data_IF_210242239217
#
_entry.id   IF_210242239217
#
_cell.length_a   1.000
_cell.length_b   1.000
_cell.length_c   1.000
_cell.angle_alpha   90.00
_cell.angle_beta   90.00
_cell.angle_gamma   90.00
#
_symmetry.space_group_name_H-M   'P 1'
#
loop_
_entity.id
_entity.type
_entity.pdbx_description
1 polymer ?
#
# COMPACT_ATOMS: atom_id res chain seq x y z
N UNK A 1 11.53 9.69 8.24
CA UNK A 1 9.92 9.52 8.00
C UNK A 1 9.42 8.76 9.04
N UNK A 2 8.26 8.61 9.73
CA UNK A 2 7.80 7.91 10.69
C UNK A 2 8.08 6.44 10.79
N UNK A 3 7.88 5.93 9.45
CA UNK A 3 7.77 4.78 9.65
C UNK A 3 9.12 3.58 9.73
N UNK A 4 10.34 4.62 8.93
CA UNK A 4 11.43 3.84 8.06
C UNK A 4 12.52 4.33 9.87
N UNK A 5 12.26 5.03 10.47
CA UNK A 5 12.49 5.66 12.08
C UNK A 5 12.72 4.81 12.87
N UNK A 6 11.08 3.64 13.01
CA UNK A 6 10.97 2.80 13.98
C UNK A 6 11.89 1.58 13.84
N UNK A 7 12.48 1.50 12.55
CA UNK A 7 12.77 0.18 12.29
C UNK A 7 12.01 -1.10 12.23
N UNK A 8 10.70 -0.67 11.35
CA UNK A 8 9.84 -1.38 11.50
C UNK A 8 9.61 -1.91 10.04
N UNK A 9 10.29 -1.77 9.29
CA UNK A 9 10.51 -1.84 7.88
C UNK A 9 11.58 -1.84 7.38
N UNK A 10 12.08 -3.44 7.11
CA UNK A 10 13.02 -3.83 6.32
C UNK A 10 14.09 -3.63 4.82
N UNK A 11 12.57 -3.25 3.63
CA UNK A 11 13.42 -2.84 2.81
C UNK A 11 12.13 -2.04 2.19
N UNK A 12 12.12 -0.73 1.47
CA UNK A 12 11.46 -0.01 0.79
C UNK A 12 11.28 -0.45 -0.91
N UNK A 13 10.73 -0.65 -1.74
CA UNK A 13 10.68 -0.82 -3.02
C UNK A 13 9.64 0.21 -3.70
N UNK A 14 10.33 1.00 -4.55
CA UNK A 14 9.22 2.28 -5.10
C UNK A 14 9.57 1.97 -6.57
N UNK A 15 7.70 1.56 -7.02
CA UNK A 15 8.12 0.74 -8.64
C UNK A 15 7.22 2.22 -9.27
N UNK A 16 8.00 3.05 -9.91
CA UNK A 16 7.26 4.23 -10.68
C UNK A 16 7.05 3.14 -12.11
N UNK A 17 5.87 3.31 -12.19
CA UNK A 17 4.86 2.94 -13.56
C UNK A 17 4.76 4.00 -14.83
N UNK A 18 5.60 5.03 -15.01
CA UNK A 18 6.10 5.70 -15.94
C UNK A 18 5.13 7.00 -15.63
N UNK A 19 5.71 7.46 -14.52
CA UNK A 19 5.89 9.60 -14.15
C UNK A 19 6.22 9.94 -14.97
N UNK A 20 5.89 11.45 -15.33
CA UNK A 20 6.23 12.19 -16.45
C UNK A 20 6.61 13.38 -15.87
N UNK A 21 6.37 13.36 -14.88
CA UNK A 21 6.99 14.63 -13.49
C UNK A 21 8.37 14.58 -12.99
N UNK A 22 8.73 15.23 -11.79
CA UNK A 22 9.68 15.31 -11.00
C UNK A 22 9.83 13.55 -10.11
N UNK A 23 8.68 12.67 -10.38
CA UNK A 23 9.01 11.77 -9.31
C UNK A 23 10.07 10.82 -9.09
N UNK A 24 10.96 10.69 -10.32
CA UNK A 24 12.16 10.09 -10.67
C UNK A 24 13.04 10.57 -9.71
N UNK A 25 13.41 11.81 -10.14
CA UNK A 25 14.59 12.84 -9.42
C UNK A 25 13.60 12.73 -7.66
N UNK A 26 12.79 13.13 -7.16
CA UNK A 26 12.48 13.11 -6.11
C UNK A 26 12.78 11.52 -5.17
N UNK A 27 12.67 10.52 -6.30
CA UNK A 27 12.88 9.25 -5.31
C UNK A 27 14.24 8.56 -5.22
N UNK A 28 14.79 9.00 -6.51
CA UNK A 28 16.70 8.81 -6.34
C UNK A 28 17.13 9.67 -5.16
N UNK A 29 16.80 10.54 -4.18
CA UNK A 29 17.07 11.11 -3.01
C UNK A 29 16.44 10.45 -2.10
N UNK A 30 15.79 9.19 -1.89
CA UNK A 30 15.45 8.32 -1.01
C UNK A 30 16.13 7.29 -0.58
N UNK A 31 16.05 6.37 0.46
CA UNK A 31 16.92 5.59 0.33
C UNK A 31 15.68 4.51 0.80
N UNK A 32 15.58 4.30 -1.09
CA UNK A 32 14.49 3.00 -1.55
C UNK A 32 15.25 2.77 -2.91
N UNK A 33 14.38 0.91 -3.26
CA UNK A 33 15.12 0.90 -4.44
C UNK A 33 14.08 0.78 -5.29
N UNK A 34 14.57 1.98 -5.68
CA UNK A 34 13.51 2.48 -7.27
C UNK A 34 13.45 1.73 -8.53
N UNK A 35 12.41 0.85 -8.86
CA UNK A 35 12.04 0.57 -9.92
C UNK A 35 11.30 1.20 -11.03
N UNK A 36 11.93 1.49 -12.52
CA UNK A 36 10.99 1.50 -13.31
C UNK A 36 10.16 0.44 -14.09
N UNK A 37 8.78 0.37 -13.69
CA UNK A 37 7.79 -0.46 -14.42
C UNK A 37 7.67 0.23 -15.96
N UNK A 38 6.69 -0.83 -16.49
CA UNK A 38 6.17 -0.84 -17.84
C UNK A 38 4.45 0.22 -18.30
N UNK A 39 4.17 1.05 -17.59
CA UNK A 39 3.84 1.80 -17.77
C UNK A 39 1.57 1.01 -17.85
N UNK A 40 1.97 0.28 -17.26
CA UNK A 40 0.93 -0.93 -17.57
C UNK A 40 -0.31 -1.03 -16.40
N UNK A 41 -0.54 0.11 -15.63
CA UNK A 41 -1.16 0.33 -14.41
C UNK A 41 -0.56 -0.21 -13.12
N UNK A 42 -0.95 0.46 -11.63
CA UNK A 42 -0.88 0.04 -10.80
C UNK A 42 -0.82 -1.93 -10.31
N UNK A 43 -1.61 -2.21 -10.52
CA UNK A 43 -1.70 -3.97 -10.93
C UNK A 43 0.02 -4.09 -11.35
N UNK A 44 0.35 -3.98 -12.12
CA UNK A 44 1.49 -4.34 -13.04
C UNK A 44 2.44 -4.07 -11.99
N UNK A 45 2.39 -2.79 -11.58
CA UNK A 45 3.69 -1.96 -10.75
C UNK A 45 3.72 -2.89 -9.02
N UNK A 46 2.98 -3.11 -9.02
CA UNK A 46 2.49 -4.36 -7.65
C UNK A 46 3.12 -5.12 -7.65
N UNK A 47 3.12 -5.78 -9.09
CA UNK A 47 3.67 -7.45 -9.40
C UNK A 47 4.76 -7.42 -9.58
N UNK A 48 5.82 -6.01 -10.00
CA UNK A 48 7.28 -5.74 -10.31
C UNK A 48 7.73 -6.28 -8.94
N UNK A 49 7.18 -5.20 -8.08
CA UNK A 49 7.13 -4.84 -6.32
C UNK A 49 7.27 -6.37 -5.75
N UNK A 50 6.31 -6.81 -5.80
CA UNK A 50 6.82 -8.22 -5.07
C UNK A 50 7.30 -9.04 -5.17
N UNK A 51 7.80 -9.07 -6.12
CA UNK A 51 8.51 -9.90 -7.23
C UNK A 51 10.53 -9.91 -7.18
N UNK A 52 10.29 -8.52 -6.59
CA UNK A 52 11.88 -7.90 -6.42
C UNK A 52 11.56 -8.30 -4.37
N UNK A 53 10.72 -8.07 -3.76
CA UNK A 53 10.65 -7.92 -2.39
C UNK A 53 11.55 -9.37 -2.05
N UNK A 54 12.49 -9.14 -0.90
CA UNK A 54 13.12 -10.17 0.07
C UNK A 54 12.77 -10.79 0.82
N UNK A 55 12.06 -9.99 1.36
CA UNK A 55 10.98 -10.33 2.32
C UNK A 55 9.61 -11.46 2.26
N UNK A 56 8.92 -12.09 3.45
CA UNK A 56 7.92 -12.92 3.11
C UNK A 56 6.95 -12.06 3.14
N UNK A 57 6.28 -11.25 4.19
CA UNK A 57 5.68 -9.86 3.84
C UNK A 57 5.92 -8.73 3.31
N UNK A 58 4.94 -8.49 2.00
CA UNK A 58 5.00 -7.53 1.61
C UNK A 58 3.85 -6.67 2.08
N UNK A 59 4.13 -5.22 2.11
CA UNK A 59 2.63 -4.21 2.77
C UNK A 59 2.80 -3.32 1.89
N UNK A 60 1.64 -3.11 0.42
CA UNK A 60 1.20 -2.21 -0.51
C UNK A 60 0.79 -0.81 -0.02
N UNK A 61 1.45 0.42 -0.21
CA UNK A 61 0.96 1.51 -0.12
C UNK A 61 1.11 2.19 -0.97
N UNK A 62 0.06 3.03 -1.57
CA UNK A 62 0.16 3.78 -2.62
C UNK A 62 0.71 4.78 -2.59
N UNK A 63 1.62 5.67 -3.48
CA UNK A 63 2.60 6.80 -4.08
C UNK A 63 2.02 7.76 -2.96
N UNK A 64 0.97 8.36 -3.03
CA UNK A 64 -0.07 9.66 -2.65
C UNK A 64 -0.69 9.22 -1.14
N UNK A 65 -0.25 7.99 -0.55
CA UNK A 65 -1.12 7.49 0.82
C UNK A 65 0.57 8.12 2.34
N UNK A 66 0.07 8.54 2.99
CA UNK A 66 0.23 8.76 4.43
C UNK A 66 0.32 7.66 5.07
N UNK A 67 0.83 6.80 5.44
CA UNK A 67 0.39 5.51 6.45
C UNK A 67 0.69 6.06 7.64
N UNK A 68 -0.41 5.30 8.59
CA UNK A 68 -0.44 6.27 10.13
C UNK A 68 1.09 5.24 11.16
N UNK A 69 1.66 5.79 11.81
CA UNK A 69 2.42 5.75 12.88
C UNK A 69 2.59 3.80 13.20
N UNK A 70 1.10 3.69 13.41
CA UNK A 70 0.58 2.25 14.00
C UNK A 70 0.27 1.51 13.39
N UNK A 71 -0.14 1.66 11.81
CA UNK A 71 -0.61 0.37 11.06
C UNK A 71 -0.12 -0.65 11.04
N UNK A 72 1.44 -0.87 11.49
CA UNK A 72 1.94 -2.13 11.05
C UNK A 72 1.38 -2.87 12.52
N UNK A 73 0.98 -1.99 14.11
CA UNK A 73 1.09 -2.59 15.47
C UNK A 73 -0.31 -3.45 15.00
N UNK A 74 -1.59 -2.64 13.93
CA UNK A 74 -2.61 -3.07 14.14
C UNK A 74 -3.03 -3.94 13.23
N UNK A 75 -2.23 -4.20 11.98
CA UNK A 75 -2.15 -5.12 10.62
C UNK A 75 -1.20 -6.32 11.24
N UNK A 76 0.06 -6.35 11.64
CA UNK A 76 0.89 -7.21 11.44
C UNK A 76 -0.19 -8.94 12.65
N UNK A 77 -0.65 -8.45 13.52
CA UNK A 77 -1.38 -9.90 14.46
C UNK A 77 -1.97 -10.75 13.94
N UNK A 78 -3.12 -10.26 12.84
CA UNK A 78 -4.02 -10.81 12.12
C UNK A 78 -3.38 -11.81 10.94
N UNK A 79 -2.01 -11.64 10.61
CA UNK A 79 -1.45 -12.54 10.34
C UNK A 79 -0.60 -14.19 11.14
N UNK A 80 -1.06 -13.84 12.20
CA UNK A 80 -0.64 -14.69 12.61
C UNK A 80 -1.71 -16.12 13.10
N UNK A 81 -2.52 -15.72 12.41
CA UNK A 81 -3.62 -17.31 11.90
C UNK A 81 -2.83 -17.53 10.36
N UNK A 82 -2.84 -18.95 10.54
CA UNK A 82 -1.99 -19.18 9.44
C UNK A 82 -3.01 -19.29 8.17
N UNK A 83 -4.63 -19.17 8.27
CA UNK A 83 -5.58 -19.12 7.55
C UNK A 83 -5.72 -18.15 6.59
N UNK A 84 -5.12 -17.06 7.38
CA UNK A 84 -5.05 -15.37 6.76
C UNK A 84 -3.77 -15.30 5.69
N UNK A 85 -4.41 -15.09 4.34
CA UNK A 85 -3.00 -15.03 3.39
C UNK A 85 -2.50 -13.69 3.05
N UNK A 86 -3.34 -12.59 3.72
CA UNK A 86 -3.44 -11.07 3.76
C UNK A 86 -4.14 -10.13 4.46
N UNK A 87 -4.38 -9.26 5.13
CA UNK A 87 -5.02 -8.22 5.70
C UNK A 87 -4.96 -6.83 5.01
N UNK A 88 -5.78 -6.16 5.61
CA UNK A 88 -6.06 -4.81 4.77
C UNK A 88 -6.40 -3.60 5.80
N UNK A 89 -6.65 -2.69 5.55
CA UNK A 89 -7.06 -1.65 6.48
C UNK A 89 -7.94 -0.79 5.50
N UNK A 90 -8.42 0.11 6.17
CA UNK A 90 -8.81 1.40 5.84
C UNK A 90 -8.23 2.55 5.96
N UNK A 91 -8.75 3.54 4.64
CA UNK A 91 -7.61 4.74 4.97
C UNK A 91 -8.71 6.11 4.68
N UNK A 92 -8.19 7.29 5.41
CA UNK A 92 -9.18 8.39 5.00
C UNK A 92 -8.69 9.34 4.26
N UNK A 93 -8.80 10.36 4.05
CA UNK A 93 -8.45 11.91 3.40
C UNK A 93 -7.55 12.85 4.14
N UNK A 94 -6.57 12.98 3.62
CA UNK A 94 -5.55 14.47 3.83
C UNK A 94 -6.04 16.07 3.40
N UNK A 95 -7.28 15.97 2.48
CA UNK A 95 -7.54 17.39 1.97
C UNK A 95 -9.52 17.61 2.24
N UNK A 96 -10.29 17.47 2.95
CA UNK A 96 -11.57 17.08 3.77
C UNK A 96 -12.04 18.86 3.03
N UNK A 97 -11.07 19.68 2.40
CA UNK A 97 -11.49 20.91 1.79
C UNK A 97 -12.37 20.36 0.42
N UNK A 98 -11.82 19.19 -0.43
CA UNK A 98 -12.39 19.01 -1.22
C UNK A 98 -13.68 17.70 -1.61
N UNK A 99 -14.75 18.62 -2.21
CA UNK A 99 -16.12 18.02 -1.72
C UNK A 99 -16.29 16.62 -2.52
N UNK A 100 -15.19 16.63 -3.88
CA UNK A 100 -14.95 15.54 -4.64
C UNK A 100 -13.93 14.12 -3.49
N UNK A 101 -13.42 14.42 -2.99
CA UNK A 101 -12.47 13.71 -2.07
C UNK A 101 -13.33 13.39 -1.00
N UNK A 102 -14.05 14.22 -0.30
CA UNK A 102 -15.45 13.73 0.99
C UNK A 102 -16.38 12.42 0.25
N UNK A 103 -16.67 13.01 -1.34
CA UNK A 103 -17.88 11.67 -1.39
C UNK A 103 -17.20 10.45 -2.21
N UNK A 104 -16.22 10.74 -1.87
CA UNK A 104 -15.63 9.34 -2.98
C UNK A 104 -14.88 8.58 -1.14
N UNK A 105 -14.95 9.60 -0.29
CA UNK A 105 -14.21 9.14 1.12
C UNK A 105 -15.52 8.35 1.44
N UNK A 106 -16.91 8.67 1.35
CA UNK A 106 -17.84 8.41 1.87
C UNK A 106 -18.19 6.86 1.33
N UNK A 107 -18.02 6.81 0.08
CA UNK A 107 -18.57 5.58 -0.86
C UNK A 107 -17.40 4.46 -0.39
N UNK A 108 -15.85 4.66 0.03
CA UNK A 108 -14.98 3.73 0.23
C UNK A 108 -15.62 3.57 1.44
N UNK A 109 -15.97 4.42 2.40
CA UNK A 109 -16.00 4.34 3.91
C UNK A 109 -17.54 3.07 4.18
N UNK A 110 -18.20 3.52 3.19
CA UNK A 110 -19.75 2.80 3.40
C UNK A 110 -19.29 1.04 2.83
N UNK A 111 -18.25 1.35 1.58
CA UNK A 111 -17.80 -0.29 1.28
C UNK A 111 -17.40 -1.24 2.07
N UNK A 112 -16.49 -0.29 3.16
CA UNK A 112 -15.43 -0.73 3.85
C UNK A 112 -16.33 -1.34 5.30
N UNK A 113 -17.38 -0.58 5.72
CA UNK A 113 -18.42 -1.26 6.43
C UNK A 113 -19.55 -2.28 6.14
N UNK A 114 -19.55 -2.80 4.52
CA UNK A 114 -20.58 -3.41 4.70
C UNK A 114 -19.55 -4.75 4.14
N UNK A 115 -18.19 -4.32 3.88
CA UNK A 115 -17.43 -5.63 3.28
C UNK A 115 -17.36 -6.88 4.81
N UNK A 116 -17.50 -8.18 4.30
CA UNK A 116 -17.38 -8.82 5.26
C UNK A 116 -15.45 -9.30 6.17
N UNK A 117 -15.43 -9.32 7.20
CA UNK A 117 -14.30 -9.51 7.81
C UNK A 117 -13.45 -10.34 7.78
N UNK A 118 -13.61 -11.15 7.01
CA UNK A 118 -12.94 -12.54 5.99
C UNK A 118 -13.38 -12.85 5.18
N UNK A 119 -13.17 -12.83 3.87
CA UNK A 119 -12.95 -13.55 2.18
C UNK A 119 -12.26 -14.71 2.18
N UNK A 120 -12.74 -15.45 1.88
CA UNK A 120 -12.27 -16.65 1.30
C UNK A 120 -11.65 -16.63 -0.17
N UNK A 121 -10.22 -16.88 -0.17
CA UNK A 121 -9.96 -16.23 -1.23
C UNK A 121 -10.19 -17.87 -2.35
N UNK A 122 -11.29 -17.66 -3.92
CA UNK A 122 -10.98 -18.93 -4.68
C UNK A 122 -9.99 -19.61 -4.92
N UNK A 123 -10.00 -20.90 -4.62
CA UNK A 123 -8.61 -21.83 -4.99
C UNK A 123 -8.85 -21.93 -6.14
N UNK A 124 -9.72 -21.40 -7.25
CA UNK A 124 -9.66 -22.14 -8.28
C UNK A 124 -8.56 -21.10 -9.58
N UNK A 125 -7.38 -21.04 -9.24
CA UNK A 125 -6.36 -21.30 -10.23
C UNK A 125 -5.31 -22.57 -10.24
#
# INVERSE_FOLDING_TARGET
MPLLDRGRLDEIIFVDDGSTDGTAGIVAELPVQYIVGAGRGPGAARNVGWKAARHPLVWFIDADCVAEPDALEQLLPHLHDPKVGGVAGSYGILNPESLLACLTHEEIRERHLTMPTRVRANSGL
#
